data_IF_241435670956
#
_entry.id   IF_241435670956
#
_cell.length_a   1.000
_cell.length_b   1.000
_cell.length_c   1.000
_cell.angle_alpha   90.00
_cell.angle_beta   90.00
_cell.angle_gamma   90.00
#
_symmetry.space_group_name_H-M   'P 1'
#
loop_
_entity.id
_entity.type
_entity.pdbx_description
1 polymer ?
#
# COMPACT_ATOMS: atom_id res chain seq x y z
N UNK A 1 -23.29 -15.47 -14.50
CA UNK A 1 -23.01 -15.88 -13.34
C UNK A 1 -22.03 -14.85 -12.36
N UNK A 2 -22.78 -14.32 -11.37
CA UNK A 2 -22.06 -13.28 -10.44
C UNK A 2 -21.18 -14.14 -10.07
N UNK A 3 -20.02 -13.47 -10.22
CA UNK A 3 -18.16 -13.61 -9.16
C UNK A 3 -18.61 -13.69 -7.90
N UNK A 4 -19.01 -14.38 -6.53
CA UNK A 4 -18.90 -14.24 -5.68
C UNK A 4 -17.87 -14.26 -4.85
N UNK A 5 -17.75 -13.86 -3.47
CA UNK A 5 -16.51 -13.08 -2.74
C UNK A 5 -15.92 -14.21 -1.96
N UNK A 6 -14.44 -14.32 -2.31
CA UNK A 6 -14.14 -15.77 -1.42
C UNK A 6 -14.38 -15.35 -0.07
N UNK A 7 -14.76 -16.19 0.72
CA UNK A 7 -15.35 -16.13 2.22
C UNK A 7 -14.30 -15.49 2.82
N UNK A 8 -12.92 -16.05 3.01
CA UNK A 8 -11.78 -15.64 4.04
C UNK A 8 -11.37 -13.78 3.82
N UNK A 9 -11.88 -13.52 2.32
CA UNK A 9 -11.97 -11.69 1.85
C UNK A 9 -12.80 -11.33 2.56
N UNK A 10 -14.29 -11.69 2.42
CA UNK A 10 -15.46 -11.26 3.27
C UNK A 10 -14.89 -11.23 4.37
N UNK A 11 -15.12 -11.78 5.39
CA UNK A 11 -14.62 -12.15 6.80
C UNK A 11 -13.27 -11.09 7.13
N UNK A 12 -11.90 -10.77 6.21
CA UNK A 12 -11.21 -9.73 6.45
C UNK A 12 -12.16 -8.55 6.19
N UNK A 13 -12.83 -8.04 5.39
CA UNK A 13 -13.43 -6.86 4.82
C UNK A 13 -14.55 -6.62 5.85
N UNK A 14 -15.06 -7.31 6.16
CA UNK A 14 -15.84 -7.19 7.74
C UNK A 14 -15.09 -7.08 8.55
N UNK A 15 -13.78 -6.73 8.36
CA UNK A 15 -13.01 -6.17 10.02
C UNK A 15 -12.96 -7.40 10.97
N UNK A 16 -13.73 -8.44 10.62
CA UNK A 16 -13.32 -9.48 11.96
C UNK A 16 -12.33 -10.65 11.93
N UNK A 17 -10.84 -10.54 10.87
CA UNK A 17 -9.99 -11.23 11.49
C UNK A 17 -8.86 -10.93 10.05
N UNK A 18 -8.31 -11.62 9.88
CA UNK A 18 -7.08 -11.26 8.73
C UNK A 18 -7.06 -12.43 8.11
N UNK A 19 -7.30 -12.66 6.45
CA UNK A 19 -7.54 -13.52 5.43
C UNK A 19 -6.84 -14.85 5.87
N UNK A 20 -5.61 -14.98 6.57
CA UNK A 20 -4.99 -16.53 7.17
C UNK A 20 -5.53 -16.37 8.49
N UNK A 21 -6.04 -15.95 9.30
CA UNK A 21 -6.90 -16.25 10.62
C UNK A 21 -8.42 -17.34 10.22
N UNK A 22 -8.90 -16.24 8.70
CA UNK A 22 -10.14 -16.55 8.20
C UNK A 22 -10.07 -17.98 7.61
N UNK A 23 -9.04 -18.41 7.00
CA UNK A 23 -8.94 -19.66 6.27
C UNK A 23 -8.05 -20.77 7.49
N UNK A 24 -7.77 -20.33 8.68
CA UNK A 24 -8.18 -21.23 9.90
C UNK A 24 -9.38 -21.57 10.27
N UNK A 25 -10.39 -20.64 10.26
CA UNK A 25 -11.53 -20.94 10.89
C UNK A 25 -12.06 -21.47 10.19
N UNK A 26 -12.30 -21.21 8.67
CA UNK A 26 -12.68 -21.88 7.94
C UNK A 26 -12.53 -23.49 8.16
N UNK A 27 -11.37 -23.87 8.13
CA UNK A 27 -10.51 -25.17 8.29
C UNK A 27 -11.14 -25.76 9.54
N UNK A 28 -11.16 -25.01 10.51
CA UNK A 28 -11.57 -25.99 11.71
C UNK A 28 -13.08 -25.94 11.50
N UNK A 29 -14.10 -25.55 10.25
CA UNK A 29 -15.71 -25.91 11.04
C UNK A 29 -16.21 -24.68 11.56
N UNK A 30 -15.24 -23.42 11.94
CA UNK A 30 -15.83 -22.49 12.52
C UNK A 30 -16.91 -21.81 11.97
N UNK A 31 -16.74 -21.95 10.72
CA UNK A 31 -17.61 -20.15 9.48
C UNK A 31 -18.76 -21.17 8.60
N UNK A 32 -19.66 -20.96 8.78
CA UNK A 32 -20.99 -21.43 7.83
C UNK A 32 -21.86 -20.03 7.29
N UNK A 33 -22.29 -20.45 6.20
CA UNK A 33 -22.89 -19.70 5.05
C UNK A 33 -24.38 -20.02 4.97
N UNK A 34 -25.27 -19.57 5.20
CA UNK A 34 -26.69 -20.21 5.68
C UNK A 34 -26.95 -21.20 6.54
N UNK A 35 -26.35 -21.46 7.23
CA UNK A 35 -26.39 -22.51 8.53
C UNK A 35 -25.27 -23.55 8.04
N UNK A 36 -24.64 -23.51 6.77
CA UNK A 36 -24.06 -24.60 6.12
C UNK A 36 -22.63 -24.32 6.63
N UNK A 37 -21.82 -25.40 6.94
CA UNK A 37 -20.39 -25.09 7.39
C UNK A 37 -19.85 -25.13 5.96
N UNK A 38 -18.77 -23.76 5.69
CA UNK A 38 -17.94 -23.76 4.74
C UNK A 38 -16.58 -24.33 4.71
N UNK A 39 -16.45 -24.81 3.49
CA UNK A 39 -14.92 -25.41 3.14
C UNK A 39 -14.07 -24.00 2.48
N UNK A 40 -12.61 -24.47 2.60
CA UNK A 40 -11.51 -23.79 1.95
C UNK A 40 -11.82 -23.99 0.36
N UNK A 41 -11.82 -22.56 0.17
CA UNK A 41 -11.98 -21.92 -1.72
C UNK A 41 -13.72 -21.57 -1.59
N UNK A 42 -14.53 -22.10 -0.30
CA UNK A 42 -15.74 -20.96 -0.68
C UNK A 42 -16.09 -20.00 -1.36
N UNK A 43 -16.91 -19.21 -1.85
CA UNK A 43 -17.02 -17.68 -2.00
C UNK A 43 -18.62 -17.91 -1.26
N UNK A 44 -18.95 -16.33 -1.20
CA UNK A 44 -19.89 -15.54 -0.55
C UNK A 44 -20.69 -14.94 -1.74
N UNK A 45 -22.25 -15.52 -1.99
CA UNK A 45 -22.46 -14.42 -2.75
C UNK A 45 -23.54 -13.58 -2.56
N UNK A 46 -24.23 -12.78 -3.19
CA UNK A 46 -24.91 -11.56 -2.36
C UNK A 46 -26.01 -12.23 -1.91
N UNK A 47 -26.64 -11.75 -0.70
CA UNK A 47 -27.20 -12.02 0.44
C UNK A 47 -27.29 -12.86 1.14
N UNK A 48 -26.59 -13.65 0.80
CA UNK A 48 -25.75 -14.87 1.79
C UNK A 48 -25.43 -14.14 2.87
N UNK A 49 -26.16 -15.11 3.84
CA UNK A 49 -25.62 -14.85 5.70
C UNK A 49 -24.16 -15.76 6.08
N UNK A 50 -23.52 -15.23 6.22
CA UNK A 50 -22.05 -15.51 6.74
C UNK A 50 -22.00 -15.86 8.28
N UNK A 51 -21.76 -16.91 9.04
CA UNK A 51 -21.74 -16.72 10.25
C UNK A 51 -20.40 -17.40 11.35
N UNK A 52 -19.75 -16.52 12.19
CA UNK A 52 -18.88 -16.99 12.76
C UNK A 52 -18.80 -18.10 14.15
N UNK A 53 -18.79 -19.28 14.44
CA UNK A 53 -19.25 -19.52 15.37
C UNK A 53 -20.68 -19.40 16.32
N UNK A 54 -21.66 -19.75 15.18
CA UNK A 54 -23.27 -19.55 14.81
C UNK A 54 -23.38 -17.98 15.07
N UNK A 55 -22.99 -16.99 15.37
CA UNK A 55 -22.93 -15.80 15.23
C UNK A 55 -22.72 -15.06 13.80
N UNK A 56 -24.02 -14.38 13.08
CA UNK A 56 -24.39 -13.74 12.46
C UNK A 56 -23.22 -12.60 11.94
N UNK A 57 -22.32 -12.25 11.04
CA UNK A 57 -21.20 -11.33 10.53
C UNK A 57 -22.17 -10.40 10.05
N UNK A 58 -21.95 -8.97 10.36
CA UNK A 58 -22.58 -7.96 9.56
C UNK A 58 -21.20 -7.15 9.09
N UNK A 59 -21.32 -6.64 8.04
CA UNK A 59 -20.16 -5.96 7.10
C UNK A 59 -20.42 -4.62 7.72
N UNK A 60 -19.12 -4.23 8.10
CA UNK A 60 -19.07 -2.54 8.84
C UNK A 60 -18.75 -2.25 7.27
N UNK A 61 -19.81 -0.95 6.50
CA UNK A 61 -20.25 -0.65 5.48
C UNK A 61 -18.92 0.71 5.50
N UNK A 62 -18.79 1.42 6.84
CA UNK A 62 -18.01 2.86 6.19
C UNK A 62 -16.77 2.20 5.88
N UNK A 63 -16.16 2.98 5.32
CA UNK A 63 -15.07 3.34 4.91
C UNK A 63 -14.17 4.15 5.67
N UNK A 64 -12.79 3.60 5.84
CA UNK A 64 -12.15 4.28 7.38
C UNK A 64 -10.88 4.51 6.03
N UNK A 65 -10.59 5.51 5.88
CA UNK A 65 -9.05 6.31 5.46
C UNK A 65 -8.36 7.10 6.06
N UNK A 66 -6.79 6.48 6.34
CA UNK A 66 -6.14 7.73 7.30
C UNK A 66 -4.99 7.93 7.01
N UNK A 67 -4.73 9.38 7.07
CA UNK A 67 -3.31 9.78 7.22
C UNK A 67 -2.95 9.51 8.21
N UNK A 68 -1.50 8.80 8.39
CA UNK A 68 -0.62 8.89 9.58
C UNK A 68 0.77 9.14 9.81
N UNK A 69 1.17 9.81 10.59
CA UNK A 69 2.17 10.34 10.55
C UNK A 69 3.00 9.43 11.25
N UNK A 70 3.56 8.38 11.00
CA UNK A 70 4.18 7.12 11.63
C UNK A 70 5.53 7.83 11.65
N UNK A 71 5.98 7.74 13.08
CA UNK A 71 7.22 8.51 13.56
C UNK A 71 8.04 6.96 13.44
N UNK A 72 9.53 7.57 13.68
CA UNK A 72 10.66 6.52 13.52
C UNK A 72 10.38 5.40 14.74
N UNK A 73 10.79 4.12 14.33
CA UNK A 73 10.79 2.57 15.39
C UNK A 73 9.82 2.29 15.76
N UNK A 74 8.55 2.54 14.63
CA UNK A 74 7.23 1.67 14.41
C UNK A 74 7.25 1.05 13.26
N UNK A 75 6.96 -0.43 13.52
CA UNK A 75 7.21 -0.91 12.32
C UNK A 75 5.47 -1.08 11.33
N UNK A 76 5.70 -1.23 10.34
CA UNK A 76 4.66 -1.32 9.37
C UNK A 76 3.91 -2.81 9.39
N UNK A 77 3.07 -3.48 10.44
CA UNK A 77 3.06 -4.43 10.64
C UNK A 77 1.79 -4.92 11.74
N UNK A 78 0.69 -5.99 10.93
CA UNK A 78 -0.71 -6.09 12.33
C UNK A 78 0.05 -7.60 13.18
N UNK A 79 1.30 -7.72 13.32
CA UNK A 79 2.15 -9.19 13.71
C UNK A 79 2.22 -8.78 15.39
N UNK A 80 1.47 -9.29 15.80
CA UNK A 80 1.26 -9.26 17.49
C UNK A 80 2.95 -9.28 18.10
N UNK A 81 3.78 -10.09 17.37
CA UNK A 81 5.09 -10.66 17.97
C UNK A 81 5.85 -9.72 17.95
N UNK A 82 5.62 -8.50 17.19
CA UNK A 82 6.50 -6.92 16.91
C UNK A 82 5.84 -6.10 17.93
N UNK A 83 6.38 -5.72 19.25
CA UNK A 83 5.86 -4.91 20.16
C UNK A 83 5.70 -3.30 19.77
N UNK A 84 6.28 -2.87 18.75
CA UNK A 84 6.76 -1.64 18.37
C UNK A 84 5.81 -1.32 17.06
N UNK A 85 4.62 -2.47 16.62
CA UNK A 85 3.79 -2.37 15.52
C UNK A 85 2.57 -1.09 15.53
N UNK A 86 2.50 -0.70 13.92
CA UNK A 86 1.36 0.67 13.57
C UNK A 86 0.26 0.10 14.19
N UNK A 87 -0.01 -0.93 14.40
CA UNK A 87 -1.50 -1.15 14.59
C UNK A 87 -1.92 -0.52 16.57
N UNK A 88 -1.15 -1.53 16.78
CA UNK A 88 -0.96 -1.24 18.64
C UNK A 88 -0.40 0.16 18.88
N UNK A 89 0.37 0.61 18.07
CA UNK A 89 0.53 2.19 17.87
C UNK A 89 -0.79 3.02 18.17
N UNK A 90 -1.27 3.23 16.93
CA UNK A 90 -2.56 3.72 17.02
C UNK A 90 -4.31 3.43 17.67
N UNK A 91 -4.27 2.31 17.83
CA UNK A 91 -5.30 1.98 18.60
C UNK A 91 -6.69 2.26 18.06
N UNK A 92 -7.00 2.05 16.83
CA UNK A 92 -7.88 2.46 16.03
C UNK A 92 -8.91 1.70 16.26
N UNK A 93 -10.54 2.26 16.51
CA UNK A 93 -11.45 1.49 17.02
C UNK A 93 -12.06 0.02 16.04
N UNK A 94 -11.70 0.10 14.87
CA UNK A 94 -12.15 -0.56 13.79
C UNK A 94 -11.03 -0.87 13.48
N UNK A 95 -10.96 -2.57 12.94
CA UNK A 95 -10.00 -2.97 12.29
C UNK A 95 -9.30 -2.25 10.70
N UNK A 96 -8.06 -0.80 11.04
CA UNK A 96 -7.10 -0.77 9.84
C UNK A 96 -5.90 -1.90 9.68
N UNK A 97 -5.89 -1.36 8.72
CA UNK A 97 -3.96 -2.07 7.83
C UNK A 97 -3.08 -0.92 7.06
N UNK A 98 -2.07 -0.92 6.76
CA UNK A 98 -1.46 0.08 6.30
C UNK A 98 -1.43 0.15 4.84
N UNK A 99 -1.48 0.96 4.20
CA UNK A 99 -1.36 0.98 2.77
C UNK A 99 0.22 0.69 2.20
N UNK A 100 0.19 -0.04 1.67
CA UNK A 100 2.00 -0.43 1.93
C UNK A 100 2.88 -0.43 3.08
N UNK A 101 4.29 -0.18 2.86
CA UNK A 101 4.64 -0.45 4.00
C UNK A 101 6.06 1.32 3.91
N UNK A 102 6.31 1.58 5.49
CA UNK A 102 7.56 2.60 5.41
C UNK A 102 8.50 1.52 6.51
N UNK A 103 9.95 1.90 5.96
CA UNK A 103 10.91 1.04 7.02
C UNK A 103 10.59 1.44 8.65
N UNK A 104 11.15 0.78 9.55
CA UNK A 104 11.29 0.58 10.94
C UNK A 104 12.18 2.52 11.21
N UNK A 105 13.18 2.49 10.07
CA UNK A 105 14.62 3.51 10.81
C UNK A 105 13.41 5.25 9.43
N UNK A 106 12.45 4.77 9.08
CA UNK A 106 11.75 5.98 8.32
C UNK A 106 10.84 6.77 8.89
N UNK A 107 10.08 7.80 8.58
CA UNK A 107 9.15 8.87 9.04
C UNK A 107 8.30 8.96 8.49
N UNK A 108 7.10 9.46 8.12
CA UNK A 108 6.04 10.27 7.55
C UNK A 108 5.09 9.43 7.21
N UNK A 109 4.17 10.48 6.36
CA UNK A 109 2.74 9.60 5.57
C UNK A 109 2.76 8.46 5.64
N UNK A 110 1.66 7.40 6.11
CA UNK A 110 1.69 6.08 5.64
C UNK A 110 -0.10 6.05 5.83
N UNK A 111 -0.75 5.90 5.08
CA UNK A 111 -2.47 5.62 5.10
C UNK A 111 -2.54 4.08 5.50
N UNK A 112 -3.98 4.15 6.30
CA UNK A 112 -4.37 2.97 6.73
C UNK A 112 -6.04 3.27 6.74
N UNK A 113 -6.39 2.15 6.12
CA UNK A 113 -7.59 1.42 5.86
C UNK A 113 -8.12 -0.02 6.18
N UNK A 114 -9.73 0.23 6.32
CA UNK A 114 -10.51 -1.17 6.79
C UNK A 114 -10.91 -1.98 5.13
N UNK A 115 -10.72 -1.14 4.13
CA UNK A 115 -10.93 -1.62 2.74
C UNK A 115 -9.62 -2.48 1.57
N UNK A 116 -9.36 -3.41 1.98
CA UNK A 116 -8.57 -4.40 1.22
C UNK A 116 -8.37 -3.93 -0.14
N UNK A 117 -9.31 -3.60 -0.89
CA UNK A 117 -8.80 -3.67 -2.22
C UNK A 117 -8.60 -2.24 -2.66
N UNK A 118 -8.85 -1.38 -2.02
CA UNK A 118 -8.58 0.34 -1.92
C UNK A 118 -6.85 0.51 -2.00
N UNK A 119 -6.60 -0.61 -0.80
CA UNK A 119 -5.11 -0.55 -0.09
C UNK A 119 -4.03 -1.35 -1.50
N UNK A 120 -4.82 -2.08 -2.02
CA UNK A 120 -4.38 -3.28 -3.10
C UNK A 120 -4.47 -2.04 -4.32
N UNK A 121 -4.95 -1.37 -4.67
CA UNK A 121 -5.00 -0.56 -6.01
C UNK A 121 -3.86 0.79 -5.71
N UNK A 122 -4.04 1.37 -4.57
CA UNK A 122 -2.83 2.47 -4.08
C UNK A 122 -1.20 1.82 -4.19
N UNK A 123 -1.13 0.29 -3.64
CA UNK A 123 0.45 -0.37 -3.47
C UNK A 123 0.64 -0.93 -4.94
N UNK A 124 0.02 -1.12 -5.95
CA UNK A 124 0.41 -2.18 -7.24
C UNK A 124 1.11 -1.29 -7.72
N UNK A 125 2.77 -1.40 -7.64
CA UNK A 125 3.79 -0.87 -8.86
C UNK A 125 3.43 -0.75 -10.18
N UNK A 126 2.52 -1.14 -10.44
CA UNK A 126 2.15 -0.97 -12.30
C UNK A 126 1.41 -0.29 -12.48
N UNK A 127 0.87 0.57 -11.68
CA UNK A 127 -0.11 1.29 -11.72
C UNK A 127 0.67 3.20 -11.51
N UNK A 128 1.49 2.91 -11.48
CA UNK A 128 3.08 4.38 -11.28
C UNK A 128 2.68 5.39 -10.31
N UNK A 129 1.91 4.75 -9.26
CA UNK A 129 1.55 5.56 -8.15
C UNK A 129 2.33 6.38 -7.09
N UNK A 130 3.04 7.79 -7.58
CA UNK A 130 4.00 8.46 -7.14
C UNK A 130 4.20 8.92 -5.10
N UNK A 131 5.42 8.59 -4.98
CA UNK A 131 5.33 8.84 -3.49
C UNK A 131 6.19 10.04 -3.46
N UNK A 132 6.21 10.64 -2.59
CA UNK A 132 7.19 11.63 -2.22
C UNK A 132 8.34 11.35 -1.16
N UNK A 133 9.61 11.58 -0.88
CA UNK A 133 10.00 11.97 0.23
C UNK A 133 11.26 13.06 0.03
N UNK A 134 11.73 13.36 1.48
CA UNK A 134 12.48 14.32 1.82
C UNK A 134 13.67 13.34 2.22
N UNK A 135 14.88 13.32 2.07
CA UNK A 135 16.24 12.56 2.27
C UNK A 135 17.28 13.76 2.66
N UNK A 136 17.83 13.28 3.89
CA UNK A 136 19.41 13.81 4.29
C UNK A 136 20.11 12.61 4.09
N UNK A 137 21.13 12.92 3.72
CA UNK A 137 22.31 12.31 3.70
C UNK A 137 23.88 12.99 4.22
N UNK A 138 24.81 11.91 4.61
CA UNK A 138 26.24 12.43 5.67
C UNK A 138 27.01 13.69 5.08
N UNK A 139 27.02 13.34 3.46
CA UNK A 139 27.95 14.40 3.08
C UNK A 139 27.36 15.18 1.82
N UNK A 140 27.78 16.39 1.67
CA UNK A 140 27.06 17.17 0.40
C UNK A 140 26.95 16.60 -1.37
N UNK A 141 25.70 16.99 -1.80
CA UNK A 141 25.06 16.12 -2.80
C UNK A 141 25.68 17.14 -4.13
N UNK A 142 26.31 16.20 -5.01
CA UNK A 142 26.77 17.11 -6.53
C UNK A 142 25.97 16.87 -7.32
N UNK A 143 25.71 17.29 -8.83
CA UNK A 143 25.10 17.48 -9.87
C UNK A 143 25.30 15.87 -10.40
N UNK A 144 26.14 15.30 -10.09
CA UNK A 144 26.43 13.96 -10.65
C UNK A 144 25.72 12.83 -9.76
N UNK A 145 25.73 13.29 -8.15
CA UNK A 145 24.70 12.38 -7.53
C UNK A 145 22.92 12.47 -8.26
N UNK A 146 22.89 13.51 -8.10
CA UNK A 146 21.05 14.31 -8.89
C UNK A 146 20.91 13.30 -10.12
N UNK A 147 22.16 13.71 -11.07
CA UNK A 147 22.16 12.85 -12.64
C UNK A 147 21.95 11.79 -12.28
N UNK A 148 22.09 10.91 -11.44
CA UNK A 148 22.08 9.28 -11.47
C UNK A 148 21.23 8.65 -10.73
N UNK A 149 20.62 9.43 -9.57
CA UNK A 149 19.46 9.31 -8.97
C UNK A 149 18.57 9.05 -9.91
N UNK A 150 18.44 10.11 -10.67
CA UNK A 150 17.06 10.60 -11.66
C UNK A 150 16.83 9.57 -12.92
N UNK A 151 18.31 9.09 -13.07
CA UNK A 151 18.07 8.21 -14.29
C UNK A 151 17.79 6.80 -13.82
N UNK A 152 17.77 6.40 -12.58
CA UNK A 152 17.75 4.99 -12.42
C UNK A 152 19.13 3.88 -12.10
N UNK A 153 18.78 3.33 -10.56
CA UNK A 153 20.40 3.14 -10.26
C UNK A 153 20.36 1.37 -9.98
N UNK A 154 21.65 0.60 -10.00
CA UNK A 154 20.81 -0.89 -9.91
C UNK A 154 20.49 -0.39 -8.25
N UNK A 155 19.87 -2.03 -7.68
CA UNK A 155 19.29 -2.25 -6.84
C UNK A 155 18.42 -3.44 -6.64
N UNK A 156 18.69 -4.59 -6.37
CA UNK A 156 18.45 -6.02 -6.14
C UNK A 156 18.63 -6.68 -7.39
N UNK A 157 19.35 -6.58 -8.20
CA UNK A 157 19.92 -7.27 -9.28
C UNK A 157 18.99 -6.48 -10.89
N UNK A 158 18.35 -5.56 -10.28
CA UNK A 158 17.28 -4.70 -11.41
C UNK A 158 17.71 -3.15 -11.14
N UNK A 159 17.56 -2.28 -12.43
CA UNK A 159 17.91 -1.07 -12.59
C UNK A 159 16.71 -0.85 -11.79
N UNK A 160 16.46 0.51 -11.27
CA UNK A 160 15.65 1.57 -10.86
C UNK A 160 14.77 2.14 -11.90
N UNK A 161 13.63 2.33 -11.79
CA UNK A 161 12.88 3.40 -12.72
C UNK A 161 13.10 5.00 -12.48
N UNK A 162 13.62 5.71 -13.98
CA UNK A 162 13.64 6.81 -13.78
C UNK A 162 13.02 7.77 -12.20
N UNK A 163 13.31 8.45 -11.74
CA UNK A 163 12.61 9.70 -10.89
C UNK A 163 12.45 10.64 -10.66
N UNK A 164 11.98 12.04 -10.44
CA UNK A 164 12.48 13.18 -9.85
C UNK A 164 13.28 13.31 -9.12
N UNK A 165 14.56 13.70 -9.37
CA UNK A 165 14.94 14.37 -7.67
C UNK A 165 15.47 15.90 -7.89
N UNK A 166 15.37 16.39 -7.24
CA UNK A 166 15.42 17.80 -6.61
C UNK A 166 16.61 18.19 -5.72
N UNK A 167 17.29 18.81 -5.05
CA UNK A 167 18.26 19.55 -4.52
C UNK A 167 17.27 20.33 -3.39
N UNK A 168 17.79 20.49 -2.06
CA UNK A 168 16.66 21.11 -1.72
C UNK A 168 17.62 21.68 -0.37
N UNK A 169 18.94 21.41 -0.37
CA UNK A 169 20.14 22.23 0.52
C UNK A 169 21.33 21.13 0.45
N UNK A 170 22.13 21.72 1.15
CA UNK A 170 23.59 21.28 0.87
C UNK A 170 23.73 19.24 0.68
N UNK A 171 23.28 18.61 2.10
CA UNK A 171 22.94 17.46 2.12
C UNK A 171 21.53 17.21 2.17
N UNK A 172 20.34 17.75 1.58
CA UNK A 172 18.97 16.92 1.53
C UNK A 172 18.43 17.24 0.39
N UNK A 173 17.90 16.27 -0.10
CA UNK A 173 17.09 16.24 -1.76
C UNK A 173 15.59 15.40 -1.42
N UNK A 174 14.95 16.21 -2.32
CA UNK A 174 13.53 15.72 -2.63
C UNK A 174 13.71 14.42 -3.99
N UNK A 175 13.03 13.14 -3.52
CA UNK A 175 12.92 12.35 -4.66
C UNK A 175 11.11 12.11 -4.59
N UNK A 176 10.81 11.58 -6.21
CA UNK A 176 9.60 11.31 -6.52
C UNK A 176 9.42 9.79 -7.34
N UNK A 177 8.92 9.03 -6.63
CA UNK A 177 9.45 7.42 -7.23
C UNK A 177 7.59 7.29 -7.50
N UNK A 178 7.98 6.18 -8.46
CA UNK A 178 6.43 4.99 -9.00
C UNK A 178 7.22 4.40 -8.98
N UNK A 179 7.68 3.37 -8.47
CA UNK A 179 7.63 1.86 -7.64
C UNK A 179 8.57 2.26 -5.87
N UNK A 180 8.09 0.93 -5.30
CA UNK A 180 8.29 0.74 -3.95
C UNK A 180 9.35 -0.68 -3.90
N UNK A 181 10.63 -0.78 -3.90
CA UNK A 181 11.53 -1.77 -3.84
C UNK A 181 11.76 -1.77 -2.26
N UNK A 182 12.49 -2.69 -2.17
CA UNK A 182 13.08 -3.04 -0.45
C UNK A 182 13.89 -2.10 -0.65
N UNK A 183 13.61 -0.92 0.60
CA UNK A 183 14.80 -0.33 0.95
C UNK A 183 15.52 0.61 -0.02
N UNK A 184 14.81 0.64 -1.15
CA UNK A 184 14.97 1.11 -2.65
C UNK A 184 15.80 2.38 -2.77
N UNK A 185 15.42 3.82 -1.96
CA UNK A 185 16.03 5.21 -1.56
C UNK A 185 17.25 4.84 -0.99
N UNK A 186 17.51 4.15 0.33
CA UNK A 186 19.01 3.92 0.92
C UNK A 186 19.60 3.04 0.34
N UNK A 187 19.55 1.92 -0.71
CA UNK A 187 20.22 1.03 -1.42
C UNK A 187 20.60 2.01 -2.37
N UNK A 188 19.73 2.77 -3.12
CA UNK A 188 20.51 3.96 -4.25
C UNK A 188 21.71 4.68 -3.89
N UNK A 189 21.21 5.32 -2.62
CA UNK A 189 21.87 6.18 -1.77
C UNK A 189 23.45 5.73 -1.55
N UNK A 190 23.53 3.95 -1.18
CA UNK A 190 24.32 3.42 -0.58
C UNK A 190 25.32 3.34 -1.97
N UNK A 191 24.65 2.57 -3.05
CA UNK A 191 25.46 2.09 -4.41
C UNK A 191 26.15 4.01 -4.87
N UNK A 192 25.60 4.82 -4.39
CA UNK A 192 26.09 6.28 -5.10
C UNK A 192 27.34 6.53 -3.77
N UNK A 193 27.92 5.65 -3.05
CA UNK A 193 28.78 6.22 -2.24
C UNK A 193 27.89 7.00 -0.99
N UNK A 194 26.35 7.05 -0.83
CA UNK A 194 25.94 8.04 0.15
C UNK A 194 25.14 7.40 1.19
N UNK A 195 25.54 7.68 2.23
CA UNK A 195 24.60 7.40 3.52
C UNK A 195 23.23 8.20 4.35
N UNK A 196 21.84 7.46 3.94
CA UNK A 196 20.56 8.07 4.76
C UNK A 196 20.69 8.02 5.81
N UNK A 197 21.02 9.69 6.73
CA UNK A 197 20.48 10.18 7.68
C UNK A 197 19.33 9.54 8.19
N UNK A 198 18.25 10.58 7.72
CA UNK A 198 16.91 11.12 7.58
C UNK A 198 16.50 10.51 6.44
N UNK A 199 14.90 9.96 6.37
CA UNK A 199 13.71 9.46 5.10
C UNK A 199 12.87 9.82 5.47
N UNK A 200 12.26 11.34 5.12
CA UNK A 200 10.54 11.35 5.78
C UNK A 200 9.56 11.15 3.97
N UNK A 201 8.65 10.22 4.35
CA UNK A 201 7.64 10.37 3.12
C UNK A 201 6.35 11.23 3.53
N UNK A 202 6.42 12.12 2.64
CA UNK A 202 5.46 13.72 2.81
C UNK A 202 4.44 13.51 1.63
N UNK A 203 4.46 12.93 0.50
CA UNK A 203 3.09 12.73 -0.17
C UNK A 203 2.95 11.19 -0.85
N UNK A 204 1.75 10.65 -0.94
CA UNK A 204 1.15 9.77 -1.34
C UNK A 204 0.25 9.78 -2.50
N UNK A 205 0.62 9.20 -3.79
CA UNK A 205 -0.62 10.21 -4.80
C UNK A 205 -0.79 11.66 -4.75
N UNK A 206 -2.32 12.13 -4.31
CA UNK A 206 -2.94 13.46 -3.84
C UNK A 206 -2.50 13.50 -2.33
N UNK A 207 -2.57 12.84 -1.18
CA UNK A 207 -2.47 13.07 -0.50
C UNK A 207 -1.31 13.49 0.28
N UNK A 208 -1.12 14.19 0.67
CA UNK A 208 0.13 15.19 1.69
C UNK A 208 -0.12 15.13 3.51
N UNK A 209 1.22 14.75 3.60
CA UNK A 209 1.33 14.68 5.53
C UNK A 209 1.09 15.94 5.82
N UNK A 210 0.98 17.40 4.97
CA UNK A 210 1.00 18.95 5.65
C UNK A 210 2.09 18.72 7.14
N UNK A 211 0.86 19.34 7.89
CA UNK A 211 1.53 19.88 9.33
C UNK A 211 0.85 18.81 10.33
N UNK A 212 0.69 17.70 9.99
CA UNK A 212 0.15 16.64 11.03
C UNK A 212 1.12 16.03 11.95
N UNK A 213 0.78 16.38 12.98
CA UNK A 213 2.01 15.86 14.04
C UNK A 213 2.54 14.51 14.30
N UNK A 214 3.87 14.25 14.11
CA UNK A 214 4.63 12.98 14.23
C UNK A 214 3.47 12.27 15.12
N UNK A 215 3.43 10.94 15.27
CA UNK A 215 2.74 10.04 15.76
C UNK A 215 0.77 10.18 16.02
N UNK A 216 0.37 11.13 14.97
CA UNK A 216 -1.00 11.44 15.26
C UNK A 216 -1.33 10.73 13.76
N UNK A 217 -3.27 10.86 13.86
CA UNK A 217 -3.14 10.72 12.69
C UNK A 217 -4.54 11.71 12.22
N UNK A 218 -5.35 11.41 11.12
CA UNK A 218 -5.97 12.43 10.36
C UNK A 218 -6.92 11.39 9.60
N UNK A 219 -8.12 11.77 9.48
CA UNK A 219 -8.98 11.27 8.40
C UNK A 219 -8.68 11.59 6.88
N UNK A 220 -8.41 11.14 5.93
CA UNK A 220 -8.43 11.85 4.85
C UNK A 220 -9.73 12.04 4.30
N UNK A 221 -10.02 13.73 3.57
CA UNK A 221 -10.98 14.26 3.20
C UNK A 221 -11.53 13.75 2.63
N UNK A 222 -12.81 14.35 1.84
CA UNK A 222 -13.38 14.19 1.49
C UNK A 222 -12.72 14.71 -0.45
N UNK A 223 -12.33 15.82 -0.20
CA UNK A 223 -11.54 16.37 -1.50
C UNK A 223 -10.38 15.36 -1.83
N UNK A 224 -9.76 15.03 -0.66
CA UNK A 224 -8.52 14.15 -1.26
C UNK A 224 -8.52 12.77 -1.55
N UNK A 225 -10.12 12.37 -0.79
CA UNK A 225 -10.65 11.05 -1.60
C UNK A 225 -11.46 10.86 -2.94
N UNK A 226 -11.74 11.83 -3.06
CA UNK A 226 -12.31 11.91 -4.50
C UNK A 226 -11.52 12.38 -5.08
N UNK A 227 -10.32 13.14 -5.53
CA UNK A 227 -9.63 12.77 -6.26
C UNK A 227 -8.44 11.88 -6.41
N UNK A 228 -8.36 11.05 -4.84
CA UNK A 228 -7.49 9.49 -5.19
C UNK A 228 -8.40 9.02 -6.14
N UNK A 229 -9.98 8.81 -5.97
CA UNK A 229 -10.85 7.85 -6.56
C UNK A 229 -10.71 8.15 -8.06
N UNK A 230 -10.71 9.16 -8.64
CA UNK A 230 -10.47 9.85 -9.76
C UNK A 230 -9.24 9.29 -10.70
N UNK A 231 -8.01 9.52 -9.90
CA UNK A 231 -6.77 9.15 -10.06
C UNK A 231 -7.05 7.60 -10.49
N UNK A 232 -7.36 7.14 -9.35
CA UNK A 232 -7.38 5.30 -9.69
C UNK A 232 -8.37 5.24 -10.73
N UNK A 233 -9.38 5.55 -11.05
CA UNK A 233 -10.60 5.26 -11.97
C UNK A 233 -9.95 5.19 -13.53
N UNK A 234 -8.80 7.07 -13.91
CA UNK A 234 -8.57 6.77 -14.66
C UNK A 234 -7.13 5.78 -15.26
N UNK A 235 -6.93 5.08 -14.07
CA UNK A 235 -5.23 3.85 -14.68
C UNK A 235 -6.52 2.63 -15.02
N UNK A 236 -7.88 2.34 -14.82
CA UNK A 236 -8.50 2.01 -15.27
C UNK A 236 -8.92 1.67 -16.60
N UNK A 237 -9.05 2.47 -17.14
CA UNK A 237 -9.21 2.87 -18.89
C UNK A 237 -7.93 3.10 -19.30
N UNK A 238 -6.86 3.09 -19.11
CA UNK A 238 -5.09 3.11 -19.70
C UNK A 238 -4.79 1.61 -19.71
N UNK A 239 -4.84 1.04 -18.30
CA UNK A 239 -4.80 0.00 -18.05
C UNK A 239 -5.67 -1.08 -19.36
N UNK A 240 -6.93 -1.19 -19.05
CA UNK A 240 -7.60 -1.60 -20.49
C UNK A 240 -6.92 -1.76 -21.96
N UNK A 241 -6.60 -0.44 -22.40
CA UNK A 241 -6.18 0.31 -23.58
C UNK A 241 -5.03 -0.70 -23.81
N UNK A 242 -4.14 -0.61 -22.83
CA UNK A 242 -2.52 -1.57 -22.88
C UNK A 242 -2.56 -3.17 -23.47
N UNK A 243 -3.56 -3.91 -22.74
CA UNK A 243 -3.97 -5.12 -22.81
C UNK A 243 -4.63 -5.55 -24.38
N UNK A 244 -5.19 -4.92 -24.61
CA UNK A 244 -6.13 -4.85 -25.74
C UNK A 244 -4.74 -4.82 -27.02
N UNK A 245 -4.05 -3.82 -26.81
CA UNK A 245 -2.61 -4.25 -27.88
C UNK A 245 -2.07 -4.89 -28.01
N UNK A 246 -1.73 -5.45 -26.69
CA UNK A 246 -0.50 -6.37 -26.63
C UNK A 246 -1.01 -7.42 -27.19
N UNK A 247 -2.19 -7.76 -27.09
CA UNK A 247 -2.98 -9.02 -28.06
C UNK A 247 -3.58 -9.02 -29.24
N UNK A 248 -3.49 -8.06 -29.91
CA UNK A 248 -3.41 -7.67 -31.64
C UNK A 248 -2.07 -8.26 -32.10
N UNK A 249 -0.94 -7.64 -31.04
CA UNK A 249 0.55 -8.01 -31.61
C UNK A 249 0.91 -9.52 -31.22
N UNK A 250 0.22 -9.86 -30.26
CA UNK A 250 0.71 -11.35 -30.36
C UNK A 250 -0.42 -12.66 -31.69
N UNK A 251 -1.72 -11.99 -32.10
CA UNK A 251 -2.18 -12.55 -32.90
C UNK A 251 -1.52 -12.48 -34.04
N UNK A 252 -0.74 -11.46 -34.42
CA UNK A 252 0.02 -11.48 -35.94
C UNK A 252 1.35 -12.06 -35.74
N UNK A 253 1.61 -12.21 -34.98
CA UNK A 253 3.17 -13.24 -34.83
C UNK A 253 2.88 -14.59 -35.19
N UNK A 254 1.32 -15.51 -35.06
CA UNK A 254 1.48 -16.97 -35.30
C UNK A 254 0.40 -16.87 -36.63
N UNK A 255 0.57 -16.34 -37.47
CA UNK A 255 0.34 -16.50 -38.50
C UNK A 255 1.51 -16.29 -40.14
N UNK A 256 2.20 -16.75 -39.58
CA UNK A 256 3.52 -17.19 -40.46
C UNK A 256 4.31 -18.51 -40.32
#
# INVERSE_FOLDING_TARGET
MEKGVRLNKYLSDAGICSRRQADDWIMQGKVAIDGKIAVPGTRVLQGQKVSVNGKEIQKEDTLVLLAFHKPRGIVCTAEKREKHNIIDYIQYPTRIYPVGRLDKDSEGLILLTNHGELANRICKARYYHEKEYIVTVHKPITEEFINHMSRGVPVLGTVTRPCIVKKEGNCKFRIILTQGLNRQIRRMCEYLGYQVLTLKRVRIMNVELGDLKVGTYRNVSEDELMKLNQMLLKERMDGTKNSKNQRTHKNFKRGK
#
